data_IF_343884441319
#
_entry.id   IF_343884441319
#
_cell.length_a   1.000
_cell.length_b   1.000
_cell.length_c   1.000
_cell.angle_alpha   90.00
_cell.angle_beta   90.00
_cell.angle_gamma   90.00
#
_symmetry.space_group_name_H-M   'P 1'
#
loop_
_entity.id
_entity.type
_entity.pdbx_description
1 polymer ?
#
# COMPACT_ATOMS: atom_id res chain seq x y z
N UNK A 1 11.35 46.25 12.25
CA UNK A 1 9.64 45.71 12.72
C UNK A 1 10.23 44.39 13.57
N UNK A 2 9.57 43.76 14.55
CA UNK A 2 9.80 42.96 14.99
C UNK A 2 9.75 41.10 14.79
N UNK A 3 10.46 40.35 15.09
CA UNK A 3 9.78 39.40 15.94
C UNK A 3 9.06 38.54 15.90
N UNK A 4 9.10 37.09 15.63
CA UNK A 4 8.93 35.85 16.60
C UNK A 4 8.99 34.25 15.73
N UNK A 5 9.96 33.43 15.46
CA UNK A 5 10.90 32.92 16.61
C UNK A 5 9.88 31.79 17.87
N UNK A 6 9.63 31.05 17.51
CA UNK A 6 8.94 30.04 18.45
C UNK A 6 9.67 28.63 18.34
N UNK A 7 10.84 28.47 19.03
CA UNK A 7 11.52 27.29 20.01
C UNK A 7 10.93 26.68 21.01
N UNK A 8 9.86 25.91 21.42
CA UNK A 8 9.12 25.97 23.22
C UNK A 8 10.93 25.34 24.10
N UNK A 9 10.45 26.32 25.08
CA UNK A 9 11.26 26.14 25.95
C UNK A 9 10.92 24.88 26.99
N UNK A 10 12.32 24.44 27.31
CA UNK A 10 12.63 23.27 28.58
C UNK A 10 13.90 23.99 29.10
N UNK A 11 13.91 24.89 30.09
CA UNK A 11 14.42 25.30 31.56
C UNK A 11 15.75 24.51 31.51
N UNK A 12 16.51 24.87 31.09
CA UNK A 12 18.19 24.56 32.01
C UNK A 12 18.18 25.12 33.36
N UNK A 13 17.54 24.06 34.64
CA UNK A 13 17.66 23.87 35.62
C UNK A 13 19.24 24.04 36.42
N UNK A 14 19.75 24.85 36.52
CA UNK A 14 20.79 25.25 37.59
C UNK A 14 20.94 24.33 38.87
N UNK A 15 21.54 23.11 38.36
CA UNK A 15 22.26 21.95 39.57
C UNK A 15 23.11 22.59 40.55
N UNK A 16 23.05 22.58 42.01
CA UNK A 16 23.77 23.12 42.86
C UNK A 16 25.13 22.82 43.00
N UNK A 17 26.54 22.62 42.44
CA UNK A 17 27.86 22.06 43.20
C UNK A 17 27.19 21.77 44.66
N UNK A 18 28.29 20.52 45.36
CA UNK A 18 27.71 20.27 46.66
C UNK A 18 26.71 19.76 47.23
N UNK A 19 26.53 18.49 47.14
CA UNK A 19 26.77 17.42 48.09
C UNK A 19 27.36 16.20 47.63
N UNK A 20 28.87 16.08 48.32
CA UNK A 20 29.91 15.10 49.04
C UNK A 20 28.91 14.42 49.96
N UNK A 21 27.92 13.27 49.69
CA UNK A 21 28.23 12.90 51.08
C UNK A 21 27.94 10.80 50.52
N UNK A 22 29.02 10.12 51.27
CA UNK A 22 29.09 8.80 50.82
C UNK A 22 26.98 8.20 51.02
N UNK A 23 27.04 7.58 49.71
CA UNK A 23 26.05 6.30 49.89
C UNK A 23 26.70 5.28 49.32
N UNK A 24 27.17 4.74 49.41
CA UNK A 24 27.34 3.34 49.35
C UNK A 24 26.25 2.82 49.71
N UNK A 25 25.23 2.37 48.36
CA UNK A 25 24.61 1.38 48.19
C UNK A 25 25.09 0.07 48.68
N UNK A 26 24.71 -0.18 50.23
CA UNK A 26 25.52 -1.62 50.53
C UNK A 26 24.54 -3.06 49.37
N UNK A 27 25.29 -2.91 48.53
CA UNK A 27 25.00 -4.49 47.52
C UNK A 27 25.44 -5.56 48.92
N UNK A 28 23.88 -5.45 49.76
CA UNK A 28 23.43 -6.60 51.06
C UNK A 28 23.48 -7.47 50.02
N UNK A 29 25.05 -8.18 49.92
CA UNK A 29 24.73 -10.10 49.83
C UNK A 29 23.88 -10.49 51.36
N UNK A 30 22.68 -10.86 51.14
CA UNK A 30 22.01 -11.28 52.42
C UNK A 30 22.32 -12.79 52.51
N UNK A 31 23.29 -12.89 53.69
CA UNK A 31 23.89 -14.23 53.07
C UNK A 31 23.40 -15.08 54.06
N UNK A 32 21.84 -15.24 54.04
CA UNK A 32 20.98 -16.13 54.98
C UNK A 32 19.26 -16.14 54.39
N UNK A 33 19.37 -16.18 53.46
CA UNK A 33 17.62 -16.08 52.62
C UNK A 33 17.74 -17.71 53.46
N UNK A 34 15.94 -17.73 53.70
CA UNK A 34 15.26 -18.79 54.72
C UNK A 34 15.39 -19.78 53.43
N UNK A 35 15.28 -20.98 53.09
CA UNK A 35 14.56 -22.21 52.63
C UNK A 35 13.34 -21.79 51.65
N UNK A 36 12.76 -21.27 52.01
CA UNK A 36 11.35 -20.56 51.40
C UNK A 36 11.63 -19.41 50.64
N UNK A 37 12.42 -18.62 50.96
CA UNK A 37 12.68 -17.58 50.48
C UNK A 37 13.74 -17.55 48.95
N UNK A 38 14.91 -19.04 49.23
CA UNK A 38 15.46 -19.36 48.42
C UNK A 38 15.50 -20.24 47.29
N UNK A 39 13.54 -20.71 47.42
CA UNK A 39 12.69 -21.40 46.15
C UNK A 39 12.15 -20.54 45.36
N UNK A 40 11.69 -19.48 46.41
CA UNK A 40 10.85 -18.33 45.84
C UNK A 40 11.44 -17.07 45.16
N UNK A 41 13.02 -17.26 45.19
CA UNK A 41 14.07 -16.46 44.13
C UNK A 41 14.07 -17.52 43.07
N UNK A 42 14.55 -18.34 43.00
CA UNK A 42 15.21 -19.41 42.14
C UNK A 42 13.65 -19.67 40.83
N UNK A 43 12.50 -19.49 41.51
CA UNK A 43 10.86 -19.75 41.06
C UNK A 43 11.09 -17.94 39.77
N UNK A 44 11.15 -17.14 40.39
CA UNK A 44 10.91 -15.93 39.75
C UNK A 44 12.17 -15.51 39.27
N UNK A 45 13.13 -16.29 39.17
CA UNK A 45 14.55 -15.70 37.89
C UNK A 45 13.94 -16.84 36.96
N UNK A 46 13.48 -17.97 37.16
CA UNK A 46 13.15 -18.72 36.04
C UNK A 46 12.10 -18.50 35.40
N UNK A 47 10.96 -18.13 36.09
CA UNK A 47 9.95 -17.56 35.54
C UNK A 47 10.33 -15.85 34.19
N UNK A 48 11.23 -15.10 34.64
CA UNK A 48 11.66 -14.14 34.10
C UNK A 48 12.86 -14.69 32.57
N UNK A 49 13.73 -15.70 33.27
CA UNK A 49 14.17 -15.80 31.83
C UNK A 49 13.53 -16.94 30.96
N UNK A 50 12.32 -17.36 31.43
CA UNK A 50 11.33 -18.44 30.27
C UNK A 50 10.67 -17.18 29.39
N UNK A 51 10.11 -16.24 30.54
CA UNK A 51 9.03 -15.42 29.59
C UNK A 51 9.90 -14.60 28.66
N UNK A 52 11.45 -14.00 28.95
CA UNK A 52 12.16 -13.29 28.42
C UNK A 52 13.01 -14.52 26.93
N UNK A 53 13.01 -15.49 27.02
CA UNK A 53 13.38 -16.12 25.79
C UNK A 53 12.07 -16.49 24.56
N UNK A 54 10.65 -16.34 25.70
CA UNK A 54 9.51 -16.74 24.26
C UNK A 54 9.71 -15.46 23.82
N UNK A 55 9.50 -14.58 24.57
CA UNK A 55 9.00 -13.03 24.13
C UNK A 55 10.53 -12.74 22.64
N UNK A 56 12.08 -13.10 23.20
CA UNK A 56 12.39 -13.07 21.61
C UNK A 56 12.24 -14.16 20.56
N UNK A 57 11.77 -15.40 20.80
CA UNK A 57 11.67 -16.15 19.95
C UNK A 57 10.30 -15.62 19.26
N UNK A 58 9.18 -15.19 19.93
CA UNK A 58 8.02 -14.78 19.08
C UNK A 58 8.42 -13.84 18.33
N UNK A 59 9.20 -12.69 18.70
CA UNK A 59 9.40 -11.71 17.72
C UNK A 59 10.54 -11.87 16.31
N UNK A 60 11.22 -13.18 16.91
CA UNK A 60 12.26 -13.55 15.40
C UNK A 60 11.27 -14.30 14.55
N UNK A 61 10.39 -14.78 15.23
CA UNK A 61 9.25 -15.69 14.01
C UNK A 61 8.47 -14.61 13.47
N UNK A 62 7.82 -13.50 13.97
CA UNK A 62 7.07 -12.72 13.65
C UNK A 62 8.08 -11.57 12.29
N UNK A 63 9.54 -11.28 12.41
CA UNK A 63 10.87 -10.87 11.66
C UNK A 63 10.64 -11.48 10.63
N UNK A 64 10.90 -13.09 10.94
CA UNK A 64 10.68 -14.12 9.17
C UNK A 64 9.83 -14.11 9.02
N UNK A 65 8.42 -13.86 9.29
CA UNK A 65 6.89 -14.32 8.86
C UNK A 65 7.03 -12.81 8.14
N UNK A 66 7.05 -11.21 8.51
CA UNK A 66 7.20 -10.03 8.38
C UNK A 66 8.12 -10.26 6.58
N UNK A 67 9.63 -10.51 7.10
CA UNK A 67 10.30 -10.77 5.33
C UNK A 67 9.95 -11.75 3.92
N UNK A 68 9.02 -12.62 4.51
CA UNK A 68 8.69 -14.02 3.91
C UNK A 68 7.54 -13.08 2.80
N UNK A 69 6.85 -12.20 3.08
CA UNK A 69 5.66 -11.45 2.91
C UNK A 69 5.98 -10.64 2.26
N UNK A 70 7.17 -9.90 2.35
CA UNK A 70 7.44 -8.64 1.24
C UNK A 70 8.45 -9.45 -0.14
N UNK A 71 9.28 -10.43 -0.22
CA UNK A 71 9.79 -11.04 -0.76
C UNK A 71 8.49 -11.73 -1.83
N UNK A 72 7.16 -11.34 -1.52
CA UNK A 72 6.16 -11.55 -2.70
C UNK A 72 5.72 -10.13 -3.35
N UNK A 73 6.14 -8.86 -2.66
CA UNK A 73 6.21 -8.01 -4.07
C UNK A 73 7.94 -7.82 -4.53
N UNK A 74 7.45 -9.07 -5.67
CA UNK A 74 8.46 -8.88 -6.95
C UNK A 74 9.15 -6.68 -7.40
N UNK A 75 10.08 -7.16 -7.11
CA UNK A 75 10.91 -5.84 -7.68
C UNK A 75 10.97 -6.55 -9.38
N UNK A 76 9.84 -6.57 -10.18
CA UNK A 76 9.68 -6.22 -11.48
C UNK A 76 10.31 -5.25 -11.90
N UNK A 77 11.64 -4.33 -12.35
CA UNK A 77 11.61 -3.77 -12.67
C UNK A 77 10.64 -3.17 -13.48
N UNK A 78 10.16 -1.64 -13.31
CA UNK A 78 8.98 -1.18 -13.94
C UNK A 78 9.27 -1.37 -15.69
N UNK A 79 8.79 -1.40 -16.55
CA UNK A 79 9.05 -1.78 -17.63
C UNK A 79 8.21 -0.46 -17.63
N UNK A 80 8.86 0.44 -18.72
CA UNK A 80 8.06 1.85 -19.54
C UNK A 80 7.27 1.43 -20.38
N UNK A 81 6.29 0.95 -19.56
CA UNK A 81 4.68 0.73 -20.00
C UNK A 81 4.12 1.55 -20.38
N UNK A 82 3.79 1.97 -21.49
CA UNK A 82 3.56 3.41 -22.33
C UNK A 82 4.21 4.11 -23.14
N UNK A 83 3.97 5.05 -24.16
CA UNK A 83 3.89 5.37 -24.92
C UNK A 83 2.87 6.25 -26.13
N UNK A 84 3.68 7.27 -26.61
CA UNK A 84 2.48 7.97 -27.72
C UNK A 84 1.56 6.82 -28.48
N UNK A 85 0.56 6.79 -28.47
CA UNK A 85 -0.29 5.64 -29.46
C UNK A 85 -1.00 6.80 -30.18
N UNK A 86 -1.43 6.15 -31.54
CA UNK A 86 -2.16 7.30 -32.67
C UNK A 86 -3.30 5.77 -33.21
N UNK A 87 -4.33 6.16 -32.60
CA UNK A 87 -5.26 4.89 -32.77
C UNK A 87 -6.34 5.71 -33.67
N UNK A 88 -7.35 4.88 -33.99
CA UNK A 88 -8.38 5.45 -34.87
C UNK A 88 -9.73 4.86 -34.02
N UNK A 89 -10.72 5.55 -33.63
CA UNK A 89 -11.86 5.03 -32.37
C UNK A 89 -12.70 4.40 -33.51
N UNK A 90 -14.05 4.04 -32.97
CA UNK A 90 -14.82 3.31 -33.25
C UNK A 90 -15.76 4.55 -34.52
N UNK A 91 -15.78 5.40 -34.09
CA UNK A 91 -16.08 6.16 -35.30
C UNK A 91 -15.25 7.15 -35.98
N UNK A 92 -14.13 6.69 -36.18
CA UNK A 92 -13.15 7.36 -37.33
C UNK A 92 -12.47 7.91 -37.22
N UNK A 93 -12.23 8.89 -36.13
CA UNK A 93 -11.50 9.78 -35.64
C UNK A 93 -10.53 9.62 -35.29
N UNK A 94 -9.25 10.47 -34.93
CA UNK A 94 -7.81 9.76 -34.53
C UNK A 94 -7.96 10.14 -32.82
N UNK A 95 -7.42 9.37 -32.43
CA UNK A 95 -7.27 8.72 -30.80
C UNK A 95 -5.94 8.95 -30.47
N UNK A 96 -5.14 9.83 -29.64
CA UNK A 96 -3.89 9.97 -29.00
C UNK A 96 -4.04 10.00 -27.25
N UNK A 97 -3.62 9.00 -26.61
CA UNK A 97 -3.01 9.20 -25.31
C UNK A 97 -3.37 10.48 -24.55
N UNK A 98 -2.30 11.94 -25.77
CA UNK A 98 -2.36 13.30 -25.08
C UNK A 98 -3.98 13.33 -24.94
N UNK A 99 -5.25 12.79 -25.42
CA UNK A 99 -6.47 13.51 -25.42
C UNK A 99 -7.14 13.07 -23.78
N UNK A 100 -6.49 12.18 -23.62
CA UNK A 100 -6.76 12.19 -22.26
C UNK A 100 -5.94 12.43 -20.85
N UNK A 101 -5.39 13.71 -20.93
CA UNK A 101 -4.48 14.07 -19.94
C UNK A 101 -5.73 14.93 -19.56
N UNK A 102 -5.92 14.72 -17.89
CA UNK A 102 -6.03 14.77 -16.47
C UNK A 102 -7.54 14.44 -16.50
N UNK A 103 -7.27 12.66 -17.08
CA UNK A 103 -8.62 12.05 -16.94
C UNK A 103 -7.72 10.67 -15.93
N UNK A 104 -8.52 10.11 -15.41
CA UNK A 104 -7.42 8.75 -15.04
C UNK A 104 -7.88 7.57 -16.41
N UNK A 105 -7.13 6.86 -16.92
CA UNK A 105 -7.05 6.05 -17.78
C UNK A 105 -7.14 5.02 -17.59
N UNK A 106 -8.16 4.02 -17.99
CA UNK A 106 -8.30 2.54 -17.31
C UNK A 106 -8.45 1.81 -18.91
N UNK A 107 -7.44 1.18 -19.23
CA UNK A 107 -7.12 0.80 -20.26
C UNK A 107 -7.18 -1.32 -20.50
N UNK A 108 -7.64 -0.74 -21.40
CA UNK A 108 -7.99 -2.69 -21.60
C UNK A 108 -7.97 -3.52 -22.95
N UNK A 109 -6.94 -4.22 -22.96
CA UNK A 109 -6.59 -4.81 -24.55
C UNK A 109 -7.42 -5.86 -24.39
N UNK A 110 -8.16 -6.40 -25.63
CA UNK A 110 -8.73 -7.55 -26.15
C UNK A 110 -8.87 -7.65 -27.46
N UNK A 111 -10.34 -8.32 -27.49
CA UNK A 111 -10.59 -8.48 -29.08
C UNK A 111 -12.16 -8.90 -28.71
N UNK A 112 -12.90 -8.35 -30.20
CA UNK A 112 -14.45 -8.70 -30.40
C UNK A 112 -14.97 -9.78 -30.03
N UNK A 113 -14.22 -11.02 -30.90
CA UNK A 113 -14.47 -12.42 -30.94
C UNK A 113 -13.75 -13.03 -29.65
N UNK A 114 -14.04 -12.91 -28.49
CA UNK A 114 -13.51 -13.92 -27.47
C UNK A 114 -14.45 -14.87 -27.81
N UNK A 115 -14.48 -16.62 -27.45
CA UNK A 115 -15.55 -17.03 -27.06
C UNK A 115 -15.90 -17.03 -26.12
N UNK A 116 -15.67 -16.69 -24.81
CA UNK A 116 -16.07 -16.45 -23.26
C UNK A 116 -15.88 -15.13 -22.52
N UNK A 117 -14.63 -15.10 -22.75
CA UNK A 117 -14.21 -14.22 -21.57
C UNK A 117 -14.30 -12.90 -20.96
N UNK A 118 -14.11 -12.44 -22.45
CA UNK A 118 -14.25 -10.88 -22.97
C UNK A 118 -15.29 -10.22 -22.62
N UNK A 119 -16.31 -10.75 -23.00
CA UNK A 119 -18.15 -9.79 -22.72
C UNK A 119 -17.49 -9.59 -21.15
N UNK A 120 -17.49 -10.86 -20.13
CA UNK A 120 -18.09 -10.32 -19.09
C UNK A 120 -16.45 -9.30 -18.51
N UNK A 121 -15.54 -9.90 -18.94
CA UNK A 121 -14.43 -8.36 -18.84
C UNK A 121 -15.00 -6.56 -19.05
N UNK A 122 -16.06 -6.68 -19.85
CA UNK A 122 -16.49 -5.37 -20.78
C UNK A 122 -17.03 -4.75 -20.09
N UNK A 123 -18.30 -6.21 -19.28
CA UNK A 123 -19.34 -5.57 -18.11
C UNK A 123 -18.56 -4.98 -16.95
N UNK A 124 -17.98 -5.71 -16.41
CA UNK A 124 -17.49 -5.45 -15.42
C UNK A 124 -16.65 -3.81 -15.14
N UNK A 125 -15.87 -3.77 -16.28
CA UNK A 125 -15.05 -2.91 -16.63
C UNK A 125 -16.03 -1.08 -16.66
N UNK A 126 -17.35 -1.42 -17.56
CA UNK A 126 -18.07 -0.39 -17.03
C UNK A 126 -18.67 -0.32 -15.23
N UNK A 127 -19.12 -1.41 -15.47
CA UNK A 127 -19.60 -1.17 -13.29
C UNK A 127 -18.74 -0.50 -12.55
N UNK A 128 -17.55 -0.96 -12.35
CA UNK A 128 -16.40 -0.01 -11.85
C UNK A 128 -16.66 1.13 -12.14
N UNK A 129 -15.95 1.87 -13.51
CA UNK A 129 -16.27 3.02 -13.86
C UNK A 129 -17.40 3.48 -13.31
N UNK A 130 -18.77 3.23 -13.63
CA UNK A 130 -19.75 3.84 -13.09
C UNK A 130 -19.65 3.85 -11.88
N UNK A 131 -19.30 3.14 -10.80
CA UNK A 131 -19.16 2.85 -9.39
C UNK A 131 -18.45 3.86 -9.08
N UNK A 132 -17.39 4.14 -9.19
CA UNK A 132 -16.12 5.02 -8.87
C UNK A 132 -16.09 6.39 -9.09
N UNK A 133 -16.80 7.10 -10.68
CA UNK A 133 -17.56 8.04 -10.91
C UNK A 133 -19.34 8.58 -9.79
N UNK A 134 -19.71 7.96 -9.47
CA UNK A 134 -20.98 7.85 -8.46
C UNK A 134 -20.35 8.03 -7.19
N UNK A 135 -19.71 6.83 -7.01
CA UNK A 135 -19.54 6.55 -5.22
C UNK A 135 -18.52 7.93 -5.11
N UNK A 136 -17.25 7.86 -5.84
CA UNK A 136 -16.15 8.68 -5.06
C UNK A 136 -15.88 9.46 -5.47
N UNK A 137 -16.80 10.52 -6.47
CA UNK A 137 -16.67 11.60 -7.45
C UNK A 137 -15.41 12.09 -7.45
N UNK A 138 -14.27 11.60 -7.86
CA UNK A 138 -12.99 11.59 -8.12
C UNK A 138 -12.50 13.19 -8.80
N UNK A 139 -11.26 14.05 -8.44
CA UNK A 139 -11.11 15.01 -8.96
C UNK A 139 -10.88 14.74 -10.44
N UNK A 140 -10.48 13.73 -10.84
CA UNK A 140 -10.54 13.83 -12.64
C UNK A 140 -11.92 12.79 -12.93
N UNK A 141 -12.06 12.47 -14.10
CA UNK A 141 -12.79 11.36 -14.02
C UNK A 141 -12.12 10.07 -14.69
N UNK A 142 -12.74 8.66 -14.31
CA UNK A 142 -12.22 7.89 -14.91
C UNK A 142 -12.57 7.44 -16.35
N UNK A 143 -12.04 7.29 -17.46
CA UNK A 143 -12.30 6.85 -18.76
C UNK A 143 -12.07 5.70 -19.00
N UNK A 144 -12.64 4.87 -19.22
CA UNK A 144 -12.64 3.18 -19.60
C UNK A 144 -12.11 3.12 -21.03
N UNK A 145 -10.93 2.86 -21.45
CA UNK A 145 -10.26 2.30 -22.96
C UNK A 145 -10.21 1.25 -23.02
N UNK A 146 -11.04 0.38 -24.76
CA UNK A 146 -10.67 -0.72 -24.96
C UNK A 146 -9.98 -0.84 -25.99
N UNK A 147 -8.83 -1.44 -26.11
CA UNK A 147 -7.95 -0.92 -27.18
C UNK A 147 -8.00 -2.61 -27.84
N UNK A 148 -8.58 -2.72 -29.10
CA UNK A 148 -8.10 -4.30 -30.02
C UNK A 148 -7.00 -4.68 -30.12
N UNK A 149 -6.52 -5.35 -30.17
CA UNK A 149 -5.36 -6.18 -30.25
C UNK A 149 -5.18 -7.45 -32.02
N UNK A 150 -6.63 -7.06 -32.48
CA UNK A 150 -6.90 -7.82 -33.56
C UNK A 150 -7.47 -7.26 -34.54
N UNK A 151 -6.53 -6.13 -34.98
CA UNK A 151 -6.87 -5.15 -36.17
C UNK A 151 -7.48 -5.61 -37.59
N UNK A 152 -7.38 -6.80 -37.82
CA UNK A 152 -7.78 -7.54 -38.91
C UNK A 152 -9.17 -7.83 -38.84
N UNK A 153 -9.48 -8.06 -37.70
CA UNK A 153 -10.95 -8.60 -37.77
C UNK A 153 -11.94 -7.52 -36.69
N UNK A 154 -11.52 -6.66 -36.08
CA UNK A 154 -12.00 -6.03 -35.32
C UNK A 154 -12.14 -4.79 -36.09
N UNK A 155 -13.22 -4.05 -37.01
CA UNK A 155 -13.47 -3.06 -37.25
C UNK A 155 -14.14 -2.18 -36.80
N UNK A 156 -14.19 -1.50 -37.04
CA UNK A 156 -15.19 0.14 -36.33
C UNK A 156 -16.78 -0.36 -36.18
N UNK A 157 -16.99 -0.49 -37.47
CA UNK A 157 -18.53 -1.18 -36.85
C UNK A 157 -18.66 -2.54 -36.32
N UNK A 158 -18.04 -3.34 -36.09
CA UNK A 158 -17.94 -4.65 -35.29
C UNK A 158 -17.66 -3.87 -33.72
N UNK A 159 -16.74 -2.72 -33.55
CA UNK A 159 -16.45 -2.16 -32.03
C UNK A 159 -17.53 -1.56 -31.87
N UNK A 160 -18.41 -0.72 -32.78
CA UNK A 160 -19.50 0.67 -32.38
C UNK A 160 -21.14 -0.58 -32.07
N UNK A 161 -21.12 -1.73 -32.52
CA UNK A 161 -21.83 -2.91 -31.80
C UNK A 161 -21.36 -2.78 -30.61
N UNK A 162 -20.46 -3.69 -30.44
CA UNK A 162 -20.24 -3.71 -29.12
C UNK A 162 -20.49 -2.90 -28.44
N UNK A 163 -19.38 -1.23 -28.19
CA UNK A 163 -20.03 -0.61 -27.44
C UNK A 163 -21.01 -0.36 -27.66
N UNK A 164 -22.31 -0.11 -28.06
CA UNK A 164 -23.61 -0.07 -28.22
C UNK A 164 -24.66 -1.26 -27.13
N UNK A 165 -23.97 -2.57 -27.40
CA UNK A 165 -24.40 -3.43 -26.08
C UNK A 165 -24.06 -3.43 -24.79
N UNK A 166 -22.98 -3.02 -24.81
CA UNK A 166 -22.49 -2.51 -23.17
C UNK A 166 -22.70 -1.48 -22.53
N UNK A 167 -23.47 -0.34 -23.51
CA UNK A 167 -23.75 0.96 -22.99
C UNK A 167 -22.00 1.90 -22.78
N UNK A 168 -21.20 1.44 -23.36
CA UNK A 168 -19.92 2.26 -23.63
C UNK A 168 -19.82 3.39 -24.25
N UNK A 169 -20.78 3.76 -24.94
CA UNK A 169 -20.69 5.08 -25.61
C UNK A 169 -20.50 6.47 -25.75
N UNK A 170 -20.86 6.27 -24.16
CA UNK A 170 -20.88 7.92 -23.62
C UNK A 170 -20.07 8.36 -22.81
N UNK A 171 -18.60 7.44 -23.09
CA UNK A 171 -17.08 8.14 -22.34
C UNK A 171 -16.01 9.15 -22.72
N UNK A 172 -16.75 9.00 -24.42
CA UNK A 172 -16.03 9.57 -25.22
C UNK A 172 -16.36 10.83 -26.05
#
# INVERSE_FOLDING_TARGET
MRVFSYISSYKFLKMPSKVLSRSLIPVRFRSTLSPEERMRYIQWCSYVVIAGSATVAAVSLTRDFMKAGELSEGKYGLPSIGGDFNLIDHNGNPCKLSDFRGKWVLLYFGFCRCPDICPEQIERLVEVSDRIMLIEKPKYPLVPVFVSVDSERDTPDVLAKLFTTFDWADWY
#
